data_IF_188671552376
#
_entry.id   IF_188671552376
#
_cell.length_a   1.000
_cell.length_b   1.000
_cell.length_c   1.000
_cell.angle_alpha   90.00
_cell.angle_beta   90.00
_cell.angle_gamma   90.00
#
_symmetry.space_group_name_H-M   'P 1'
#
loop_
_entity.id
_entity.type
_entity.pdbx_description
1 polymer ?
#
# COMPACT_ATOMS: atom_id res chain seq x y z
N UNK A 1 -28.32 -10.97 -2.47
CA UNK A 1 -26.74 -11.54 -2.25
C UNK A 1 -26.19 -11.12 -1.30
N UNK A 2 -25.67 -11.55 -0.58
CA UNK A 2 -24.63 -11.53 0.73
C UNK A 2 -22.93 -10.61 -0.04
N UNK A 3 -22.63 -9.45 0.34
CA UNK A 3 -21.65 -9.12 -0.45
C UNK A 3 -20.56 -9.62 0.23
N UNK A 4 -19.23 -9.84 -0.23
CA UNK A 4 -17.96 -10.50 0.18
C UNK A 4 -17.36 -9.22 0.70
N UNK A 5 -16.31 -9.05 1.47
CA UNK A 5 -15.54 -8.19 2.09
C UNK A 5 -15.03 -7.96 1.27
N UNK A 6 -14.30 -8.10 -0.30
CA UNK A 6 -13.88 -7.71 -1.32
C UNK A 6 -14.78 -6.70 -1.91
N UNK A 7 -16.01 -7.16 -1.87
CA UNK A 7 -17.12 -6.06 -2.50
C UNK A 7 -17.45 -5.35 -1.53
N UNK A 8 -17.35 -5.31 -0.29
CA UNK A 8 -17.83 -4.04 0.32
C UNK A 8 -16.37 -2.81 0.41
N UNK A 9 -15.55 -3.44 0.51
CA UNK A 9 -14.18 -3.06 0.55
C UNK A 9 -14.12 -2.24 -0.92
N UNK A 10 -14.85 -2.64 -2.26
CA UNK A 10 -14.72 -2.24 -3.65
C UNK A 10 -15.60 -0.87 -3.46
N UNK A 11 -16.96 -1.27 -3.19
CA UNK A 11 -18.31 -0.08 -2.77
C UNK A 11 -17.79 0.81 -1.93
N UNK A 12 -17.41 0.77 -0.88
CA UNK A 12 -16.66 1.88 -0.09
C UNK A 12 -15.78 2.77 -0.32
N UNK A 13 -14.81 2.13 -1.18
CA UNK A 13 -13.79 3.02 -2.08
C UNK A 13 -14.61 3.70 -3.19
N UNK A 14 -15.48 3.45 -3.71
CA UNK A 14 -16.45 3.78 -5.14
C UNK A 14 -17.51 5.15 -4.54
N UNK A 15 -17.82 4.33 -3.26
CA UNK A 15 -18.97 5.27 -2.95
C UNK A 15 -17.89 7.13 -2.66
N UNK A 16 -16.70 7.23 -2.63
CA UNK A 16 -16.13 8.31 -2.70
C UNK A 16 -16.48 8.88 -3.81
N UNK A 17 -16.10 8.45 -4.70
CA UNK A 17 -16.46 8.93 -5.98
C UNK A 17 -18.17 9.18 -6.21
N UNK A 18 -18.75 8.45 -6.35
CA UNK A 18 -20.38 8.56 -6.76
C UNK A 18 -21.30 8.94 -5.38
N UNK A 19 -20.18 9.28 -4.29
CA UNK A 19 -21.23 9.86 -3.25
C UNK A 19 -23.05 8.70 -3.01
N UNK A 20 -22.43 7.21 -3.38
CA UNK A 20 -23.63 6.42 -2.85
C UNK A 20 -23.11 6.60 -1.21
N UNK A 21 -24.40 6.65 -0.22
CA UNK A 21 -24.45 6.53 1.12
C UNK A 21 -24.50 5.07 1.36
N UNK A 22 -25.26 4.04 1.07
CA UNK A 22 -25.24 2.76 1.47
C UNK A 22 -24.21 2.12 1.92
N UNK A 23 -22.92 2.43 1.31
CA UNK A 23 -22.04 1.69 1.60
C UNK A 23 -21.28 1.76 2.91
N UNK A 24 -21.72 3.21 3.23
CA UNK A 24 -21.16 3.23 5.17
C UNK A 24 -21.31 2.84 6.05
N UNK A 25 -22.88 2.14 5.88
CA UNK A 25 -23.26 0.91 6.75
C UNK A 25 -22.01 -0.42 6.42
N UNK A 26 -21.42 -0.90 5.75
CA UNK A 26 -20.85 -1.90 6.09
C UNK A 26 -19.51 -1.10 6.89
N UNK A 27 -19.62 -0.04 7.69
CA UNK A 27 -18.85 0.30 8.61
C UNK A 27 -19.49 0.07 9.74
N UNK A 28 -18.57 -0.59 10.95
CA UNK A 28 -19.12 -0.57 12.47
C UNK A 28 -19.64 0.98 13.07
N UNK A 29 -20.72 1.28 13.39
CA UNK A 29 -21.01 2.29 13.42
C UNK A 29 -20.63 3.12 15.63
N UNK A 30 -20.38 1.45 16.03
CA UNK A 30 -19.80 1.89 17.24
C UNK A 30 -18.18 2.01 17.44
N UNK A 31 -17.46 1.15 16.50
CA UNK A 31 -16.35 0.73 16.45
C UNK A 31 -15.40 0.77 15.11
N UNK A 32 -14.95 1.92 14.49
CA UNK A 32 -14.31 2.59 13.69
C UNK A 32 -12.72 2.72 13.82
N UNK A 33 -12.12 2.13 14.31
CA UNK A 33 -10.54 2.94 14.38
C UNK A 33 -9.97 3.38 13.26
N UNK A 34 -9.34 4.77 13.07
CA UNK A 34 -8.78 4.87 12.06
C UNK A 34 -6.98 5.39 12.27
N UNK A 35 -6.39 4.88 11.32
CA UNK A 35 -5.12 4.96 10.88
C UNK A 35 -4.83 6.04 9.96
N UNK A 36 -5.58 6.96 9.40
CA UNK A 36 -5.06 7.87 8.51
C UNK A 36 -4.88 9.32 9.59
N UNK A 37 -3.99 9.44 9.36
CA UNK A 37 -3.58 10.92 10.72
C UNK A 37 -4.21 11.74 9.94
N UNK A 38 -4.96 12.18 9.11
CA UNK A 38 -5.75 13.47 8.52
C UNK A 38 -6.88 13.13 8.66
N UNK A 39 -7.57 12.22 8.86
CA UNK A 39 -9.02 11.83 9.80
C UNK A 39 -8.99 11.69 10.77
N UNK A 40 -10.30 12.13 11.72
CA UNK A 40 -10.16 12.05 12.68
C UNK A 40 -11.09 10.38 13.26
N UNK A 41 -10.84 9.89 14.16
CA UNK A 41 -11.26 8.68 14.69
C UNK A 41 -13.26 8.56 14.79
N UNK A 42 -13.75 7.29 14.32
CA UNK A 42 -15.03 6.44 13.86
C UNK A 42 -15.68 6.73 12.90
N UNK A 43 -16.98 6.53 12.83
CA UNK A 43 -17.66 6.75 11.63
C UNK A 43 -17.92 8.28 11.55
N UNK A 44 -17.81 9.19 12.46
CA UNK A 44 -18.13 10.63 11.97
C UNK A 44 -17.03 11.28 11.27
N UNK A 45 -15.94 10.70 11.79
CA UNK A 45 -14.32 11.33 11.05
C UNK A 45 -14.44 10.89 9.98
N UNK A 46 -14.87 9.62 9.04
CA UNK A 46 -15.22 9.46 7.77
C UNK A 46 -16.29 10.23 7.09
N UNK A 47 -16.92 10.56 7.66
CA UNK A 47 -18.01 11.45 7.37
C UNK A 47 -17.79 12.61 7.31
N UNK A 48 -16.83 12.93 8.00
CA UNK A 48 -16.51 14.45 7.60
C UNK A 48 -15.32 14.75 6.67
N UNK A 49 -14.64 13.41 6.50
CA UNK A 49 -13.79 13.31 4.81
C UNK A 49 -14.02 13.66 3.77
N UNK A 50 -15.67 12.46 3.76
CA UNK A 50 -16.24 12.90 2.70
C UNK A 50 -16.92 14.34 2.48
N UNK A 51 -17.21 14.91 3.22
CA UNK A 51 -17.66 16.06 3.22
C UNK A 51 -16.54 17.35 2.53
N UNK A 52 -15.62 16.98 2.98
CA UNK A 52 -14.45 17.94 2.79
C UNK A 52 -14.33 18.01 1.01
N UNK A 53 -14.40 16.53 0.65
CA UNK A 53 -13.92 16.21 -0.76
C UNK A 53 -14.48 16.96 -1.81
N UNK A 54 -14.05 17.42 -2.69
CA UNK A 54 -14.44 18.26 -3.91
C UNK A 54 -15.34 17.75 -5.21
N UNK A 55 -16.84 18.07 -4.44
CA UNK A 55 -17.91 17.11 -5.15
C UNK A 55 -17.80 16.99 -6.85
N UNK A 56 -18.38 15.87 -7.14
CA UNK A 56 -18.34 15.79 -8.17
C UNK A 56 -17.06 15.31 -9.31
N UNK A 57 -15.74 15.59 -8.47
CA UNK A 57 -14.76 15.78 -9.33
C UNK A 57 -13.50 14.56 -8.61
N UNK A 58 -14.40 13.75 -7.26
CA UNK A 58 -13.55 12.43 -7.12
C UNK A 58 -13.78 11.32 -7.88
N UNK A 59 -12.26 10.75 -8.49
CA UNK A 59 -12.46 9.78 -9.03
C UNK A 59 -11.82 8.43 -8.02
N UNK A 60 -12.02 7.12 -8.25
CA UNK A 60 -11.72 6.24 -7.59
C UNK A 60 -11.10 4.78 -8.20
N UNK A 61 -10.32 4.49 -8.72
CA UNK A 61 -10.35 2.98 -9.43
C UNK A 61 -9.33 2.26 -8.79
N UNK A 62 -10.01 1.29 -7.91
CA UNK A 62 -9.44 0.08 -7.58
C UNK A 62 -8.70 -0.95 -8.61
N UNK A 63 -7.48 -0.91 -8.52
CA UNK A 63 -6.81 -1.39 -9.56
C UNK A 63 -6.55 -3.48 -9.01
N UNK A 64 -6.35 -3.67 -7.76
CA UNK A 64 -5.98 -4.49 -7.45
C UNK A 64 -6.80 -4.43 -6.03
N UNK A 65 -7.43 -5.74 -5.54
CA UNK A 65 -7.99 -5.92 -4.41
C UNK A 65 -8.12 -7.31 -3.51
N UNK A 66 -7.21 -7.67 -2.39
CA UNK A 66 -6.81 -8.68 -1.66
C UNK A 66 -7.59 -8.87 -0.45
N UNK A 67 -7.71 -10.57 -0.02
CA UNK A 67 -8.25 -11.17 1.10
C UNK A 67 -7.15 -11.75 2.03
N UNK A 68 -6.95 -11.13 3.20
CA UNK A 68 -5.87 -12.07 4.10
C UNK A 68 -6.91 -12.34 5.51
N UNK A 69 -7.34 -13.44 5.57
CA UNK A 69 -8.35 -13.29 6.93
C UNK A 69 -9.63 -12.56 6.89
N UNK A 70 -9.41 -11.74 7.95
CA UNK A 70 -10.34 -10.66 8.38
C UNK A 70 -9.67 -9.37 7.87
N UNK A 71 -8.75 -9.59 6.88
CA UNK A 71 -8.25 -8.24 6.38
C UNK A 71 -8.54 -8.27 5.02
N UNK A 72 -8.75 -7.07 4.17
CA UNK A 72 -8.76 -6.64 2.57
C UNK A 72 -7.92 -5.66 2.84
N UNK A 73 -7.25 -5.74 1.69
CA UNK A 73 -6.08 -4.77 1.18
C UNK A 73 -5.97 -4.61 0.00
N UNK A 74 -6.04 -3.06 -0.27
CA UNK A 74 -6.43 -2.78 -1.68
C UNK A 74 -5.50 -1.96 -2.41
N UNK A 75 -4.97 -1.60 -3.51
CA UNK A 75 -4.57 -0.70 -4.53
C UNK A 75 -5.39 0.19 -5.29
N UNK A 76 -5.16 1.16 -4.95
CA UNK A 76 -6.50 2.29 -5.97
C UNK A 76 -5.96 3.34 -6.49
N UNK A 77 -5.68 3.93 -7.26
CA UNK A 77 -5.57 5.07 -7.88
C UNK A 77 -6.52 6.26 -7.99
N UNK A 78 -6.35 7.14 -6.80
CA UNK A 78 -7.21 8.27 -6.79
C UNK A 78 -7.03 9.49 -7.50
N UNK A 79 -8.53 10.45 -7.68
CA UNK A 79 -7.82 11.43 -7.92
C UNK A 79 -9.14 12.80 -6.77
N UNK A 80 -8.56 13.17 -5.57
CA UNK A 80 -9.00 14.21 -4.88
C UNK A 80 -7.71 14.67 -4.35
N UNK A 81 -8.37 16.30 -4.52
CA UNK A 81 -7.04 17.11 -4.35
C UNK A 81 -6.06 16.46 -5.08
N UNK A 82 -5.73 16.59 -6.08
CA UNK A 82 -4.67 15.73 -7.27
C UNK A 82 -4.94 14.66 -7.15
N UNK A 83 -4.43 14.08 -8.02
CA UNK A 83 -4.22 12.85 -8.58
C UNK A 83 -2.98 12.11 -7.46
N UNK A 84 -3.41 10.63 -6.77
CA UNK A 84 -2.84 9.79 -5.46
C UNK A 84 -2.64 8.71 -5.82
N UNK A 85 -1.45 7.77 -5.37
CA UNK A 85 -2.16 6.39 -5.83
C UNK A 85 -1.87 5.78 -3.94
N UNK A 86 -2.77 4.80 -3.55
CA UNK A 86 -3.14 4.68 -2.30
C UNK A 86 -3.14 2.74 -2.22
N UNK A 87 -2.60 2.79 -0.97
CA UNK A 87 -2.63 1.42 -0.32
C UNK A 87 -4.07 1.50 0.61
N UNK A 88 -5.15 1.19 1.17
CA UNK A 88 -5.58 0.93 2.29
C UNK A 88 -6.40 -0.60 2.71
N UNK A 89 -6.14 -0.67 4.16
CA UNK A 89 -6.23 -1.77 4.49
C UNK A 89 -7.58 -2.04 5.39
N UNK A 90 -8.67 -2.68 5.33
CA UNK A 90 -9.57 -2.67 6.13
C UNK A 90 -9.54 -4.09 6.78
N UNK A 91 -9.57 -3.80 8.46
CA UNK A 91 -10.03 -5.25 9.14
C UNK A 91 -11.48 -5.08 9.33
N UNK A 92 -12.12 -6.24 9.46
CA UNK A 92 -13.55 -6.98 9.84
C UNK A 92 -13.60 -7.62 11.11
N UNK A 93 -14.38 -7.09 11.40
CA UNK A 93 -15.23 -7.96 12.74
C UNK A 93 -16.48 -7.85 12.95
N UNK A 94 -17.35 -9.30 13.02
CA UNK A 94 -18.83 -9.09 12.75
C UNK A 94 -19.51 -8.58 11.55
N UNK A 95 -18.78 -9.02 10.35
CA UNK A 95 -19.17 -8.58 8.76
C UNK A 95 -18.90 -7.27 8.79
N UNK A 96 -18.18 -6.34 9.78
CA UNK A 96 -18.45 -4.88 9.51
C UNK A 96 -17.07 -4.16 9.57
N UNK A 97 -16.35 -3.81 8.70
CA UNK A 97 -15.47 -3.04 9.05
C UNK A 97 -15.11 -1.89 10.06
N UNK A 98 -13.94 -2.76 11.04
CA UNK A 98 -14.01 -1.78 12.04
C UNK A 98 -12.36 -1.19 12.35
N UNK A 99 -11.36 -1.10 11.40
CA UNK A 99 -10.08 -0.56 11.24
C UNK A 99 -9.92 0.05 9.85
N UNK A 100 -9.45 0.77 9.94
CA UNK A 100 -8.58 1.14 8.18
C UNK A 100 -7.48 1.98 8.47
N UNK A 101 -6.43 1.06 7.72
CA UNK A 101 -4.91 1.82 7.34
C UNK A 101 -4.94 2.92 6.05
N UNK A 102 -4.16 3.33 5.47
CA UNK A 102 -3.55 4.00 4.11
C UNK A 102 -2.42 4.73 4.19
N UNK A 103 -1.63 4.61 3.01
CA UNK A 103 -0.63 4.64 3.00
C UNK A 103 -0.95 5.75 1.69
N UNK A 104 -0.87 7.17 1.04
CA UNK A 104 -0.92 7.75 0.10
C UNK A 104 0.31 8.41 -0.60
N UNK A 105 0.41 8.08 -1.32
CA UNK A 105 1.61 9.39 -2.53
C UNK A 105 0.74 9.99 -3.50
N UNK A 106 1.32 10.91 -3.70
CA UNK A 106 1.28 12.12 -4.88
C UNK A 106 1.62 11.55 -6.37
N UNK A 107 0.53 10.65 -7.30
CA UNK A 107 1.36 10.25 -8.60
C UNK A 107 2.32 11.07 -9.26
N UNK A 108 3.56 10.82 -9.67
CA UNK A 108 4.55 11.24 -10.61
C UNK A 108 3.59 11.83 -12.07
N UNK A 109 4.65 12.93 -12.60
CA UNK A 109 3.81 13.92 -13.54
C UNK A 109 3.94 12.28 -15.02
N UNK A 110 5.67 11.78 -14.78
CA UNK A 110 5.86 11.35 -15.70
C UNK A 110 6.25 9.22 -15.06
N UNK A 111 6.24 8.40 -16.04
CA UNK A 111 6.27 7.10 -15.41
C UNK A 111 8.11 6.98 -15.32
N UNK A 112 8.16 5.82 -14.73
CA UNK A 112 9.79 5.24 -13.61
C UNK A 112 10.76 5.25 -14.96
N UNK A 113 12.06 5.13 -14.77
CA UNK A 113 12.99 5.46 -16.04
C UNK A 113 12.77 3.70 -16.90
N UNK A 114 12.08 2.88 -16.72
CA UNK A 114 11.52 1.62 -17.09
C UNK A 114 10.19 2.25 -18.41
N UNK A 115 9.35 3.27 -17.72
CA UNK A 115 8.39 3.51 -18.62
C UNK A 115 7.10 2.98 -18.08
N UNK A 116 7.68 2.59 -17.00
CA UNK A 116 5.65 1.74 -16.15
C UNK A 116 5.21 3.17 -14.94
N UNK A 117 3.75 2.66 -14.67
CA UNK A 117 3.39 3.71 -14.00
C UNK A 117 3.51 2.96 -12.55
N UNK A 118 2.90 3.65 -11.38
CA UNK A 118 2.40 3.06 -10.09
C UNK A 118 1.43 2.51 -10.27
N UNK A 119 1.02 2.12 -10.85
CA UNK A 119 -0.70 0.99 -11.20
C UNK A 119 -0.43 0.11 -12.32
N UNK A 120 -0.02 -0.04 -13.04
CA UNK A 120 0.09 -0.86 -14.64
C UNK A 120 0.95 -2.36 -13.82
N UNK A 121 0.96 -3.48 -14.86
CA UNK A 121 1.27 -4.33 -14.20
C UNK A 121 0.04 -5.35 -14.16
N UNK A 122 0.88 -6.53 -13.97
CA UNK A 122 -0.37 -8.05 -13.23
C UNK A 122 -1.37 -7.50 -12.48
N UNK A 123 -2.53 -7.97 -12.70
CA UNK A 123 -3.60 -8.39 -11.57
C UNK A 123 -3.76 -9.53 -11.81
N UNK A 124 -3.60 -10.73 -11.55
CA UNK A 124 -3.71 -12.23 -12.02
C UNK A 124 -3.54 -12.65 -10.41
N UNK A 125 -4.24 -13.10 -9.62
CA UNK A 125 -4.47 -13.69 -8.23
C UNK A 125 -4.76 -15.32 -8.73
N UNK A 126 -3.13 -15.69 -8.75
CA UNK A 126 -3.28 -17.17 -8.24
C UNK A 126 -2.27 -17.72 -7.03
N UNK A 127 -2.04 -19.10 -7.00
CA UNK A 127 -1.49 -19.35 -6.20
C UNK A 127 -1.65 -19.66 -4.72
N UNK A 128 -3.00 -19.45 -4.31
CA UNK A 128 -3.62 -19.37 -3.06
C UNK A 128 -3.27 -20.37 -2.19
N UNK A 129 -2.64 -21.62 -2.79
CA UNK A 129 -2.32 -22.79 -1.74
C UNK A 129 -0.57 -22.11 -1.30
N UNK A 130 -0.20 -21.10 -2.00
CA UNK A 130 1.14 -20.64 -1.37
C UNK A 130 1.08 -19.35 -1.14
N UNK A 131 0.45 -18.51 -0.38
CA UNK A 131 0.03 -17.13 0.34
C UNK A 131 0.77 -17.37 2.05
N UNK A 132 1.08 -17.95 2.19
CA UNK A 132 1.98 -18.72 3.49
C UNK A 132 3.21 -18.47 3.21
N UNK A 133 3.84 -18.99 2.26
CA UNK A 133 5.33 -19.30 1.55
C UNK A 133 5.63 -17.99 0.79
N UNK A 134 4.62 -17.36 0.06
CA UNK A 134 5.13 -16.29 -0.52
C UNK A 134 4.93 -15.02 0.55
N UNK A 135 4.03 -15.00 1.70
CA UNK A 135 4.32 -13.98 2.89
C UNK A 135 5.96 -14.17 3.57
N UNK A 136 5.91 -15.10 3.93
CA UNK A 136 7.35 -15.28 4.61
C UNK A 136 8.47 -14.78 3.70
N UNK A 137 8.47 -15.38 2.20
CA UNK A 137 9.74 -14.85 1.03
C UNK A 137 9.92 -13.35 1.16
N UNK A 138 8.39 -12.77 1.06
CA UNK A 138 8.43 -11.16 0.67
C UNK A 138 8.80 -10.92 2.41
N UNK A 139 8.46 -11.20 3.11
CA UNK A 139 8.99 -10.41 4.82
C UNK A 139 10.42 -11.16 5.14
N UNK A 140 11.12 -11.95 4.72
CA UNK A 140 12.64 -12.26 4.82
C UNK A 140 13.41 -11.50 3.88
N UNK A 141 12.81 -11.14 2.54
CA UNK A 141 13.85 -10.23 1.78
C UNK A 141 13.36 -8.55 2.26
N UNK A 142 12.08 -8.33 2.95
CA UNK A 142 12.36 -6.56 3.19
C UNK A 142 13.23 -6.63 5.02
N UNK A 143 13.25 -7.82 5.36
CA UNK A 143 14.17 -7.81 6.70
C UNK A 143 15.37 -8.10 6.06
N UNK A 144 15.75 -9.33 5.35
CA UNK A 144 17.33 -9.42 5.21
C UNK A 144 18.00 -8.13 4.19
N UNK A 145 17.40 -7.25 3.06
CA UNK A 145 17.74 -6.21 2.27
C UNK A 145 17.09 -5.32 2.89
N UNK A 146 16.26 -4.93 3.02
CA UNK A 146 15.76 -3.40 3.47
C UNK A 146 15.77 -2.93 5.02
N UNK A 147 15.74 -3.62 5.74
CA UNK A 147 16.27 -3.23 7.23
C UNK A 147 17.90 -3.59 7.33
N UNK A 148 18.50 -4.52 7.04
CA UNK A 148 19.46 -5.54 7.63
C UNK A 148 20.72 -4.87 6.75
N UNK A 149 20.47 -4.68 5.50
CA UNK A 149 21.17 -4.15 4.05
C UNK A 149 22.11 -5.41 3.97
N UNK A 150 21.75 -6.55 3.81
CA UNK A 150 22.28 -7.44 3.04
C UNK A 150 22.12 -7.77 1.71
N UNK A 151 22.85 -6.77 1.05
CA UNK A 151 22.52 -7.02 -0.87
C UNK A 151 23.48 -8.17 -1.38
N UNK A 152 24.37 -8.71 -0.52
CA UNK A 152 24.47 -9.90 -1.03
C UNK A 152 23.73 -11.51 -1.06
N UNK A 153 22.54 -11.13 -0.69
CA UNK A 153 21.71 -11.91 -0.51
C UNK A 153 20.50 -11.85 -1.17
N UNK A 154 20.59 -10.69 -1.93
CA UNK A 154 19.85 -10.23 -3.40
C UNK A 154 19.30 -11.59 -4.53
N UNK A 155 20.09 -12.20 -4.93
CA UNK A 155 20.08 -13.51 -5.88
C UNK A 155 19.15 -14.73 -5.13
N UNK A 156 18.63 -14.25 -3.69
CA UNK A 156 18.39 -15.42 -2.96
C UNK A 156 16.53 -15.09 -3.06
N UNK A 157 16.75 -13.74 -3.82
CA UNK A 157 14.77 -13.41 -3.60
C UNK A 157 14.33 -13.21 -5.18
N UNK A 158 15.26 -13.38 -6.08
CA UNK A 158 15.13 -12.42 -7.55
C UNK A 158 15.55 -13.37 -8.19
N UNK A 159 14.85 -13.98 -9.43
CA UNK A 159 15.26 -14.20 -10.84
C UNK A 159 16.22 -13.82 -11.43
N UNK A 160 17.33 -13.65 -11.74
CA UNK A 160 18.46 -12.88 -12.15
C UNK A 160 18.30 -11.19 -12.16
N UNK A 161 17.98 -10.42 -13.50
CA UNK A 161 17.01 -9.34 -13.98
C UNK A 161 16.02 -8.75 -14.24
N UNK A 162 14.90 -10.21 -13.76
CA UNK A 162 13.44 -9.88 -14.43
C UNK A 162 13.06 -9.55 -13.48
N UNK A 163 13.13 -8.76 -12.68
CA UNK A 163 12.06 -7.87 -11.93
C UNK A 163 11.40 -6.49 -12.44
N UNK A 164 10.29 -6.28 -12.14
CA UNK A 164 9.47 -5.57 -12.81
C UNK A 164 9.00 -4.16 -11.78
N UNK A 165 9.84 -3.11 -11.69
CA UNK A 165 9.67 -2.12 -10.91
C UNK A 165 8.52 -0.90 -10.83
N UNK A 166 7.66 -0.25 -10.26
CA UNK A 166 6.87 0.61 -10.45
C UNK A 166 7.11 1.92 -9.66
N UNK A 167 8.00 1.69 -8.45
CA UNK A 167 8.31 2.91 -7.96
C UNK A 167 9.15 3.94 -9.10
N UNK A 168 8.58 5.50 -8.40
CA UNK A 168 8.54 6.30 -9.98
C UNK A 168 10.21 6.64 -9.70
N UNK A 169 11.09 6.21 -8.99
CA UNK A 169 12.44 6.35 -9.04
C UNK A 169 13.31 5.76 -9.65
N UNK A 170 12.97 4.15 -9.77
CA UNK A 170 13.89 2.97 -9.98
C UNK A 170 12.91 2.02 -11.27
N UNK A 171 14.18 1.59 -11.92
CA UNK A 171 13.85 1.35 -13.37
C UNK A 171 13.66 -0.17 -12.91
N UNK A 172 13.37 -0.98 -14.24
CA UNK A 172 13.15 -2.56 -13.84
C UNK A 172 14.32 -2.89 -13.58
N UNK A 173 14.99 -4.47 -13.47
CA UNK A 173 15.63 -5.38 -12.56
C UNK A 173 16.71 -5.11 -11.33
N UNK A 174 17.94 -5.78 -10.95
CA UNK A 174 18.58 -5.63 -10.06
C UNK A 174 19.11 -4.30 -10.86
N UNK A 175 19.80 -4.38 -11.98
CA UNK A 175 20.14 -3.43 -12.53
C UNK A 175 19.49 -1.96 -12.63
N UNK A 176 18.41 -1.54 -12.50
CA UNK A 176 17.59 -0.56 -12.50
C UNK A 176 17.91 0.03 -10.90
N UNK A 177 17.76 -1.05 -10.07
CA UNK A 177 17.45 -1.04 -8.63
C UNK A 177 19.17 -0.29 -8.24
N UNK A 178 20.31 -1.25 -8.88
CA UNK A 178 21.81 -0.38 -8.30
C UNK A 178 21.73 0.67 -9.00
N UNK A 179 21.41 1.11 -10.01
CA UNK A 179 21.23 2.70 -10.92
C UNK A 179 20.75 3.33 -9.92
N UNK A 180 19.00 3.52 -9.26
CA UNK A 180 19.09 4.40 -8.45
C UNK A 180 19.37 4.48 -7.40
N UNK A 181 20.39 3.42 -6.67
CA UNK A 181 20.73 3.16 -5.26
C UNK A 181 22.30 4.02 -5.34
N UNK A 182 23.19 4.03 -6.30
CA UNK A 182 24.08 4.88 -6.77
C UNK A 182 23.54 6.02 -7.24
N UNK A 183 22.40 6.40 -7.66
CA UNK A 183 22.06 7.89 -7.99
C UNK A 183 21.58 8.77 -6.68
N UNK A 184 21.21 7.83 -5.82
CA UNK A 184 20.64 8.49 -4.44
C UNK A 184 21.83 8.66 -3.78
N UNK A 185 22.42 7.77 -3.85
CA UNK A 185 23.79 7.48 -2.89
C UNK A 185 24.96 9.15 -3.19
N UNK A 186 25.16 9.06 -4.57
CA UNK A 186 25.58 10.67 -4.94
C UNK A 186 25.02 11.73 -5.08
N UNK A 187 23.54 12.15 -4.82
CA UNK A 187 22.92 13.15 -4.22
C UNK A 187 22.69 13.71 -2.67
N UNK A 188 23.08 12.21 -1.69
CA UNK A 188 22.85 12.08 -0.79
C UNK A 188 21.45 12.13 -0.21
N UNK A 189 20.66 11.16 -0.65
CA UNK A 189 19.69 10.71 -0.33
C UNK A 189 19.34 9.18 0.02
N UNK A 190 18.88 9.24 1.59
CA UNK A 190 19.07 8.01 2.05
C UNK A 190 17.64 7.91 2.40
N UNK A 191 17.45 5.84 2.38
CA UNK A 191 16.30 5.57 2.52
C UNK A 191 16.75 4.30 3.44
N UNK A 192 15.93 4.46 4.59
CA UNK A 192 16.15 3.33 5.57
C UNK A 192 14.72 2.22 6.21
N UNK A 193 14.69 1.29 6.18
CA UNK A 193 13.51 0.73 6.60
C UNK A 193 13.94 -0.13 8.03
N UNK A 194 13.26 0.06 9.17
CA UNK A 194 13.26 0.53 10.74
C UNK A 194 12.57 -0.87 11.08
N UNK A 195 11.39 -1.67 10.75
CA UNK A 195 10.24 -2.52 11.44
C UNK A 195 9.41 -2.97 10.30
N UNK A 196 8.89 -4.03 10.30
CA UNK A 196 7.68 -4.14 9.84
C UNK A 196 6.51 -4.90 11.10
N UNK A 197 5.35 -3.75 10.26
CA UNK A 197 4.04 -3.65 11.28
C UNK A 197 3.37 -5.19 10.78
N UNK A 198 3.05 -5.19 9.59
CA UNK A 198 1.83 -6.33 8.94
C UNK A 198 2.66 -6.53 7.63
N UNK A 199 2.62 -7.64 7.29
CA UNK A 199 2.62 -8.49 5.82
C UNK A 199 0.98 -9.40 6.14
N UNK A 200 0.43 -8.92 4.56
CA UNK A 200 -0.67 -9.11 4.15
C UNK A 200 -0.49 -10.17 3.16
N UNK A 201 -1.15 -11.13 2.44
CA UNK A 201 -1.08 -11.90 1.62
C UNK A 201 -2.59 -12.58 0.99
N UNK A 202 -2.49 -12.16 -0.47
CA UNK A 202 -3.06 -13.78 -0.96
C UNK A 202 -3.01 -14.24 -1.92
N UNK A 203 -2.16 -15.43 -2.45
CA UNK A 203 -2.04 -15.96 -3.46
C UNK A 203 -0.53 -15.17 -3.37
N UNK A 204 -0.34 -15.13 -5.08
CA UNK A 204 0.87 -14.70 -5.27
C UNK A 204 1.14 -12.98 -4.73
N UNK A 205 0.19 -12.36 -4.20
CA UNK A 205 0.56 -11.02 -3.73
C UNK A 205 0.77 -10.98 -2.54
N UNK A 206 1.48 -9.97 -2.02
CA UNK A 206 2.32 -9.73 -0.47
C UNK A 206 2.00 -8.45 -0.41
N UNK A 207 1.88 -7.80 0.40
CA UNK A 207 1.50 -6.02 1.10
C UNK A 207 2.17 -6.27 2.25
N UNK A 208 3.65 -5.57 2.41
CA UNK A 208 4.21 -5.27 3.53
C UNK A 208 4.04 -3.91 3.57
N UNK A 209 3.89 -3.59 5.10
CA UNK A 209 3.25 -1.97 6.20
C UNK A 209 4.90 -2.13 6.97
N UNK A 210 5.63 -0.94 6.32
CA UNK A 210 6.92 -0.96 7.44
C UNK A 210 6.85 0.46 7.95
N UNK A 211 7.85 1.00 8.46
CA UNK A 211 8.34 1.79 9.42
C UNK A 211 9.36 2.01 8.58
N UNK A 212 10.16 3.67 8.55
CA UNK A 212 11.81 3.84 8.43
C UNK A 212 11.41 5.55 8.26
N UNK A 213 12.26 5.80 7.59
CA UNK A 213 12.87 7.50 7.32
C UNK A 213 13.39 7.22 5.72
N UNK A 214 12.73 8.38 5.09
CA UNK A 214 13.38 9.15 3.63
C UNK A 214 14.19 10.27 3.93
N UNK A 215 15.23 10.06 4.00
CA UNK A 215 15.95 11.13 4.93
C UNK A 215 16.10 11.86 6.18
N UNK A 216 15.78 12.61 6.29
CA UNK A 216 15.46 13.07 8.00
C UNK A 216 13.65 12.43 8.49
N UNK A 217 13.14 12.51 7.56
CA UNK A 217 11.87 12.29 7.17
C UNK A 217 11.54 10.88 8.12
N UNK A 218 10.40 10.93 8.97
CA UNK A 218 9.66 9.64 9.32
C UNK A 218 8.70 9.33 8.26
N UNK A 219 8.79 8.08 8.02
CA UNK A 219 8.33 7.36 6.44
C UNK A 219 6.93 6.22 7.07
N UNK A 220 5.86 6.11 6.60
CA UNK A 220 5.33 4.32 6.58
C UNK A 220 6.00 4.16 4.79
N UNK A 221 6.14 2.53 4.85
CA UNK A 221 6.06 2.17 3.30
C UNK A 221 5.49 1.28 3.17
N UNK A 222 4.39 1.14 2.24
CA UNK A 222 3.68 0.24 1.65
C UNK A 222 3.94 -0.17 0.59
N UNK A 223 4.44 -1.70 0.25
CA UNK A 223 5.07 -2.82 -0.44
C UNK A 223 4.40 -3.43 -1.14
N UNK A 224 3.89 -3.83 -2.30
CA UNK A 224 3.13 -4.50 -2.80
C UNK A 224 4.21 -5.14 -3.23
N UNK A 225 4.37 -6.75 -3.17
CA UNK A 225 5.09 -7.64 -3.87
C UNK A 225 4.19 -8.77 -4.71
N UNK A 226 4.59 -8.89 -6.05
CA UNK A 226 4.23 -10.00 -6.84
C UNK A 226 5.40 -10.95 -6.80
N UNK A 227 4.90 -12.38 -6.11
CA UNK A 227 5.69 -14.02 -6.56
C UNK A 227 5.50 -14.32 -7.59
N UNK A 228 5.93 -14.99 -8.44
CA UNK A 228 6.26 -16.00 -9.55
C UNK A 228 7.39 -16.54 -9.33
N UNK A 229 7.00 -18.19 -9.76
CA UNK A 229 8.33 -19.23 -9.50
C UNK A 229 9.59 -18.81 -8.13
N UNK A 230 8.69 -18.88 -6.98
CA UNK A 230 9.44 -18.71 -5.92
C UNK A 230 10.16 -17.71 -5.98
N UNK A 231 10.40 -16.65 -7.01
CA UNK A 231 11.16 -15.18 -6.97
C UNK A 231 9.92 -13.67 -6.48
N UNK A 232 10.06 -12.68 -6.11
CA UNK A 232 9.98 -11.67 -6.58
C UNK A 232 10.33 -11.12 -7.84
N UNK A 233 8.95 -10.52 -8.34
CA UNK A 233 9.23 -10.96 -10.02
C UNK A 233 8.11 -9.05 -9.98
N UNK A 234 7.73 -8.53 -9.18
CA UNK A 234 7.23 -7.34 -9.38
C UNK A 234 6.70 -6.45 -8.38
N UNK A 235 7.20 -5.89 -8.57
CA UNK A 235 6.89 -4.46 -7.40
C UNK A 235 6.11 -3.03 -7.35
N UNK A 236 5.06 -2.83 -6.56
CA UNK A 236 4.50 -1.28 -6.28
C UNK A 236 4.55 -0.98 -4.57
N UNK A 237 4.68 0.53 -4.79
CA UNK A 237 5.18 1.03 -3.21
C UNK A 237 4.18 2.55 -2.93
N UNK A 238 4.29 2.62 -2.00
CA UNK A 238 3.85 4.35 -1.56
C UNK A 238 4.56 4.41 -0.13
N UNK A 239 4.79 5.58 -0.18
CA UNK A 239 5.85 6.30 0.96
C UNK A 239 5.13 7.50 1.69
N UNK A 240 4.96 7.45 2.85
CA UNK A 240 4.24 8.71 2.57
C UNK A 240 4.95 9.19 4.20
N UNK A 241 5.08 10.12 4.37
CA UNK A 241 5.99 11.14 5.55
C UNK A 241 4.84 11.09 6.83
N UNK A 242 5.07 10.73 7.68
CA UNK A 242 4.16 10.61 8.66
C UNK A 242 4.36 11.86 9.51
N UNK A 243 3.24 12.75 9.71
CA UNK A 243 3.16 14.51 10.17
C UNK A 243 3.68 14.20 11.48
N UNK A 244 4.17 15.33 12.25
CA UNK A 244 4.23 15.77 13.48
C UNK A 244 3.06 15.10 14.47
N UNK A 245 3.15 14.33 15.61
CA UNK A 245 2.04 14.06 16.56
C UNK A 245 0.67 15.55 16.90
N UNK A 246 1.06 16.41 17.11
CA UNK A 246 0.69 17.42 16.93
C UNK A 246 -0.33 17.91 15.95
N UNK A 247 -0.18 17.16 14.63
CA UNK A 247 -0.87 17.72 13.56
C UNK A 247 -1.99 16.41 13.11
N UNK A 248 -1.70 15.44 14.37
CA UNK A 248 -2.92 13.96 13.99
C UNK A 248 -4.09 14.39 14.49
N UNK A 249 -4.72 13.79 13.29
CA UNK A 249 -6.69 14.35 14.20
C UNK A 249 -6.92 12.94 14.61
N UNK A 250 -6.05 12.02 15.01
CA UNK A 250 -6.65 10.99 16.19
C UNK A 250 -5.68 10.51 16.45
N UNK A 251 -5.53 9.66 17.20
CA UNK A 251 -4.63 9.07 18.64
C UNK A 251 -4.12 7.90 18.40
N UNK A 252 -4.59 6.80 17.26
CA UNK A 252 -4.25 5.50 17.15
C UNK A 252 -2.93 5.40 16.59
N UNK A 253 -2.26 6.38 16.28
CA UNK A 253 -1.14 6.09 14.82
C UNK A 253 -0.75 5.74 14.00
N UNK A 254 -0.23 6.01 13.02
CA UNK A 254 0.09 5.47 11.37
C UNK A 254 -0.04 3.57 11.92
N UNK A 255 0.59 2.91 11.97
CA UNK A 255 0.67 1.42 11.89
C UNK A 255 -0.67 1.13 13.19
#
# INVERSE_FOLDING_TARGET
>A
MEHTPKQMVFELLKSIETGATAPVNYINPEKYIQHNLDAADGLAGFGALLQDLPKGSAKVNTMRIFQDGDIVFAHTDYNFFGPKIGFDIFRFENEHICEHWDNLQSTPKIPNPSGHSMTDGSTDLHDLGKTSANKKLVKDFVEDILINGQMEMLPKYFYGDQYIQHNPGIGDGLTGLNSALKDWGEHGVTMKYSKVHQVLGEGNFVLVVSEGYMDSYHCAFYDLFRVENDFIAEHWDTIQSIPMRNQWKNKNGKF
#
